data_IF_988645031025
#
_entry.id   IF_988645031025
#
_cell.length_a   1.000
_cell.length_b   1.000
_cell.length_c   1.000
_cell.angle_alpha   90.00
_cell.angle_beta   90.00
_cell.angle_gamma   90.00
#
_symmetry.space_group_name_H-M   'P 1'
#
loop_
_entity.id
_entity.type
_entity.pdbx_description
1 polymer ?
#
# COMPACT_ATOMS: atom_id res chain seq x y z
N UNK A 1 53.79 41.77 27.16
CA UNK A 1 52.35 41.09 27.38
C UNK A 1 51.31 41.37 26.33
N UNK A 2 51.25 42.46 25.44
CA UNK A 2 50.00 42.37 24.29
C UNK A 2 50.40 41.33 23.42
N UNK A 3 51.38 40.46 22.77
CA UNK A 3 51.25 39.41 22.45
C UNK A 3 50.20 38.08 22.75
N UNK A 4 50.30 37.54 24.09
CA UNK A 4 50.13 36.62 24.64
C UNK A 4 48.20 36.80 24.47
N UNK A 5 47.91 38.24 24.91
CA UNK A 5 46.04 38.43 24.82
C UNK A 5 45.77 38.06 23.25
N UNK A 6 46.59 38.68 22.14
CA UNK A 6 45.76 38.30 21.04
C UNK A 6 45.79 36.63 20.35
N UNK A 7 47.06 35.75 21.25
CA UNK A 7 46.77 34.58 21.11
C UNK A 7 45.66 33.99 21.80
N UNK A 8 45.15 34.35 22.96
CA UNK A 8 43.90 33.81 23.92
C UNK A 8 42.71 34.04 22.67
N UNK A 9 42.34 35.11 22.73
CA UNK A 9 41.55 35.86 22.01
C UNK A 9 41.35 35.28 20.57
N UNK A 10 42.22 34.92 19.60
CA UNK A 10 42.10 33.90 18.61
C UNK A 10 42.01 32.44 18.85
N UNK A 11 42.20 31.98 19.64
CA UNK A 11 41.68 30.90 21.15
C UNK A 11 40.12 30.50 20.78
N UNK A 12 39.64 31.46 21.74
CA UNK A 12 38.68 31.63 22.27
C UNK A 12 37.32 31.76 20.96
N UNK A 13 37.84 32.41 19.61
CA UNK A 13 37.53 32.33 18.49
C UNK A 13 37.40 31.21 17.66
N UNK A 14 38.29 30.50 17.89
CA UNK A 14 38.27 29.19 17.24
C UNK A 14 37.22 27.80 18.09
N UNK A 15 36.90 28.05 19.35
CA UNK A 15 36.54 27.62 20.50
C UNK A 15 34.70 27.55 20.26
N UNK A 16 34.40 28.94 19.95
CA UNK A 16 32.96 29.25 19.68
C UNK A 16 33.00 29.07 18.29
N UNK A 17 33.58 28.18 17.07
CA UNK A 17 33.43 27.44 16.05
C UNK A 17 32.70 25.91 16.00
N UNK A 18 33.07 25.33 16.57
CA UNK A 18 33.11 24.17 17.31
C UNK A 18 31.44 24.18 17.58
N UNK A 19 31.05 24.26 18.16
CA UNK A 19 29.35 24.04 18.82
C UNK A 19 28.68 24.21 17.45
N UNK A 20 28.77 23.43 16.45
CA UNK A 20 28.31 22.74 15.78
C UNK A 20 26.88 22.12 16.50
N UNK A 21 25.85 22.70 15.73
CA UNK A 21 24.65 22.39 16.33
C UNK A 21 24.20 20.96 16.37
N UNK A 22 24.47 20.48 17.39
CA UNK A 22 24.18 18.92 17.70
C UNK A 22 23.00 18.71 17.46
N UNK A 23 22.03 18.26 16.22
CA UNK A 23 21.14 17.90 16.19
C UNK A 23 20.65 17.30 17.09
N UNK A 24 19.62 16.94 18.02
CA UNK A 24 18.60 16.87 18.53
C UNK A 24 17.97 16.55 17.88
N UNK A 25 18.29 15.48 16.81
CA UNK A 25 17.06 15.62 15.67
C UNK A 25 16.53 14.35 16.18
N UNK A 26 15.29 14.28 16.61
CA UNK A 26 14.41 12.63 16.62
C UNK A 26 15.07 11.96 15.63
N UNK A 27 15.10 10.66 15.32
CA UNK A 27 16.03 10.06 14.02
C UNK A 27 14.57 9.89 13.47
N UNK A 28 14.59 10.07 12.46
CA UNK A 28 13.44 10.71 11.20
C UNK A 28 14.27 9.17 10.14
N UNK A 29 13.63 8.53 10.28
CA UNK A 29 13.66 7.33 9.14
C UNK A 29 13.01 7.29 7.75
N UNK A 30 12.64 7.23 6.44
CA UNK A 30 11.69 6.79 5.89
C UNK A 30 12.03 5.51 5.43
N UNK A 31 11.25 4.39 6.55
CA UNK A 31 10.79 2.78 5.91
C UNK A 31 9.73 2.91 5.11
N UNK A 32 9.10 3.40 4.24
CA UNK A 32 8.55 3.09 3.20
C UNK A 32 7.47 3.95 2.14
N UNK A 33 7.57 3.78 1.01
CA UNK A 33 7.02 4.73 -0.19
C UNK A 33 5.66 3.77 -0.46
N UNK A 34 4.36 3.98 -0.20
CA UNK A 34 3.39 3.19 -1.09
C UNK A 34 2.49 4.51 -2.08
N UNK A 35 1.74 4.06 -2.78
CA UNK A 35 0.64 4.78 -3.80
C UNK A 35 -0.18 3.87 -4.23
N UNK A 36 -2.04 4.24 -3.27
CA UNK A 36 -2.63 3.23 -3.49
C UNK A 36 -3.54 4.00 -3.99
N UNK A 37 -4.81 3.82 -3.88
CA UNK A 37 -6.11 4.22 -4.11
C UNK A 37 -6.18 5.75 -3.64
N UNK A 38 -6.18 5.62 -1.88
CA UNK A 38 -5.79 6.73 -1.26
C UNK A 38 -4.91 7.64 -1.09
N UNK A 39 -4.21 7.93 -2.24
CA UNK A 39 -3.20 8.94 -2.25
C UNK A 39 -1.68 8.15 -2.00
N UNK A 40 -0.94 8.61 -2.27
CA UNK A 40 0.84 8.45 -1.82
C UNK A 40 1.03 8.61 -0.59
N UNK A 41 1.70 7.58 0.34
CA UNK A 41 1.77 7.23 1.86
C UNK A 41 3.23 7.64 1.70
N UNK A 42 3.56 8.02 2.52
CA UNK A 42 5.10 7.92 3.64
C UNK A 42 5.04 7.67 4.86
N UNK A 43 5.77 6.42 5.11
CA UNK A 43 5.77 5.86 6.49
C UNK A 43 7.21 5.95 6.76
N UNK A 44 7.28 7.15 7.95
CA UNK A 44 8.21 7.39 8.68
C UNK A 44 8.24 6.37 10.15
N UNK A 45 9.74 5.70 10.74
CA UNK A 45 10.06 5.52 11.98
C UNK A 45 10.71 6.89 12.64
N UNK A 46 9.84 7.06 13.84
CA UNK A 46 10.40 8.28 14.55
C UNK A 46 10.98 8.03 15.45
N UNK A 47 11.52 8.84 16.22
CA UNK A 47 11.46 8.93 18.12
C UNK A 47 11.53 10.34 18.60
N UNK A 48 10.21 10.28 19.17
CA UNK A 48 9.98 11.34 20.27
C UNK A 48 8.39 11.80 19.84
N UNK A 49 7.44 12.74 19.86
CA UNK A 49 6.21 12.79 19.66
C UNK A 49 6.48 14.17 18.44
N UNK A 50 5.36 14.69 17.70
CA UNK A 50 5.57 15.60 16.94
C UNK A 50 4.22 16.78 17.53
N UNK A 51 4.57 18.16 17.45
CA UNK A 51 3.54 19.09 17.68
C UNK A 51 2.84 19.23 16.11
N UNK A 52 1.44 19.37 16.36
CA UNK A 52 0.67 19.46 15.13
C UNK A 52 1.19 20.02 14.06
N UNK A 53 1.76 21.59 14.28
CA UNK A 53 2.34 22.50 13.64
C UNK A 53 3.58 21.48 12.50
N UNK A 54 4.37 20.77 13.23
CA UNK A 54 5.66 19.69 12.41
C UNK A 54 4.64 18.66 12.01
N UNK A 55 3.35 18.46 12.21
CA UNK A 55 2.84 17.42 11.34
C UNK A 55 2.22 17.57 10.08
N UNK A 56 1.93 19.14 10.26
CA UNK A 56 1.11 20.35 8.82
C UNK A 56 2.66 20.85 7.99
N UNK A 57 3.63 21.02 8.69
CA UNK A 57 4.42 21.59 7.64
C UNK A 57 5.44 20.97 6.50
N UNK A 58 5.39 19.67 6.33
CA UNK A 58 5.44 18.86 5.28
C UNK A 58 5.21 19.43 4.20
N UNK A 59 6.18 18.81 2.86
CA UNK A 59 6.21 18.76 1.65
C UNK A 59 6.61 17.67 0.78
N UNK A 60 6.15 18.08 -0.69
CA UNK A 60 6.91 16.98 -1.50
C UNK A 60 6.52 17.71 -2.53
N UNK A 61 8.26 17.74 -3.07
CA UNK A 61 8.27 17.99 -4.37
C UNK A 61 8.83 16.76 -5.75
N UNK A 62 7.93 17.38 -6.95
CA UNK A 62 8.58 16.14 -7.88
C UNK A 62 9.13 16.89 -8.82
N UNK A 63 10.17 15.85 -9.09
CA UNK A 63 10.95 16.46 -9.88
C UNK A 63 11.84 17.66 -9.92
N UNK A 64 11.55 18.84 -8.98
CA UNK A 64 12.21 20.12 -8.99
C UNK A 64 11.18 20.79 -9.50
N UNK A 65 10.08 20.03 -9.30
CA UNK A 65 8.44 21.48 -9.60
C UNK A 65 8.18 22.08 -8.53
N UNK A 66 6.95 22.35 -8.30
CA UNK A 66 5.94 22.76 -7.27
C UNK A 66 5.58 22.10 -6.17
N UNK A 67 5.94 22.38 -5.05
CA UNK A 67 5.53 21.81 -3.64
C UNK A 67 4.05 21.29 -3.69
N UNK A 68 3.78 19.90 -3.44
CA UNK A 68 2.77 19.53 -3.09
C UNK A 68 2.19 19.73 -1.05
N UNK A 69 1.40 19.51 -0.95
CA UNK A 69 1.22 19.73 1.02
C UNK A 69 1.12 17.86 0.95
N UNK A 70 1.81 17.90 2.68
CA UNK A 70 2.19 16.46 2.70
C UNK A 70 1.40 16.62 4.36
N UNK A 71 0.73 15.56 4.76
CA UNK A 71 -0.10 16.05 5.58
C UNK A 71 0.59 14.79 6.72
N UNK A 72 0.84 14.81 7.81
CA UNK A 72 1.01 13.71 8.80
C UNK A 72 0.18 13.36 9.85
N UNK A 73 0.36 12.44 10.20
CA UNK A 73 -0.14 12.10 11.53
C UNK A 73 0.80 10.72 12.35
N UNK A 74 0.79 11.22 13.80
CA UNK A 74 1.59 10.04 13.88
C UNK A 74 0.77 9.38 14.78
N UNK A 75 1.26 8.09 14.67
CA UNK A 75 -0.13 6.73 15.00
C UNK A 75 0.58 5.93 15.87
N UNK A 76 1.42 6.14 16.35
CA UNK A 76 2.26 5.51 17.38
C UNK A 76 3.66 6.52 18.29
N UNK A 77 4.41 5.96 18.81
CA UNK A 77 5.54 6.81 19.61
C UNK A 77 6.86 6.40 18.96
N UNK A 78 6.24 5.71 17.47
CA UNK A 78 7.69 4.95 16.65
C UNK A 78 7.00 5.44 15.00
N UNK A 79 5.75 5.77 14.98
CA UNK A 79 5.44 5.60 13.63
C UNK A 79 4.52 6.96 13.27
N UNK A 80 5.16 7.62 11.90
CA UNK A 80 4.36 8.81 11.60
C UNK A 80 4.00 8.39 9.80
N UNK A 81 2.95 8.32 9.82
CA UNK A 81 2.44 8.43 8.66
C UNK A 81 1.86 9.37 7.83
N UNK A 82 2.44 9.86 6.63
CA UNK A 82 2.46 11.40 6.00
C UNK A 82 2.03 10.83 4.35
N UNK A 83 0.62 11.88 3.70
CA UNK A 83 0.17 11.93 2.63
C UNK A 83 -0.11 12.80 1.88
N UNK A 84 0.09 12.56 0.48
CA UNK A 84 0.43 13.56 -0.44
C UNK A 84 -0.91 13.07 -1.35
N UNK A 85 -0.40 14.03 -2.57
CA UNK A 85 -1.48 13.62 -3.75
C UNK A 85 -1.19 12.86 -4.49
N UNK A 86 -1.99 11.84 -4.91
CA UNK A 86 -1.56 11.18 -6.24
C UNK A 86 -0.47 11.30 -7.49
N UNK A 87 -0.95 12.92 -7.82
CA UNK A 87 0.03 13.47 -8.60
C UNK A 87 1.57 13.36 -8.43
N UNK A 88 2.23 12.92 -6.95
CA UNK A 88 2.89 12.50 -7.16
C UNK A 88 3.62 11.24 -7.26
N UNK A 89 2.91 10.07 -7.52
CA UNK A 89 3.03 9.19 -8.06
C UNK A 89 3.88 8.85 -8.98
N UNK A 90 4.82 7.39 -9.44
CA UNK A 90 5.21 7.12 -10.50
C UNK A 90 6.31 8.64 -10.71
N UNK A 91 6.71 9.50 -10.09
CA UNK A 91 8.12 10.01 -9.96
C UNK A 91 8.82 10.16 -8.47
N UNK A 92 10.43 10.39 -9.44
CA UNK A 92 11.57 10.61 -8.29
C UNK A 92 10.74 12.30 -7.54
N UNK A 93 10.89 12.31 -5.93
CA UNK A 93 10.51 13.23 -4.97
C UNK A 93 11.78 13.12 -3.90
N UNK A 94 11.53 14.71 -4.03
CA UNK A 94 12.07 14.71 -1.96
C UNK A 94 11.02 14.98 -1.61
N UNK A 95 10.86 14.85 -0.12
CA UNK A 95 10.08 14.87 0.93
C UNK A 95 10.35 15.18 1.91
N UNK A 96 10.12 16.28 2.23
CA UNK A 96 10.38 17.17 3.32
C UNK A 96 9.35 17.26 4.72
N UNK A 97 9.90 16.58 5.97
CA UNK A 97 9.41 16.46 7.43
C UNK A 97 10.19 16.53 8.13
N UNK A 98 9.53 16.99 9.47
CA UNK A 98 10.38 17.57 10.95
C UNK A 98 11.74 17.30 10.19
N UNK A 99 11.72 19.16 9.42
CA UNK A 99 13.41 19.58 9.29
C UNK A 99 14.15 18.29 8.25
N UNK A 100 13.87 17.33 8.05
CA UNK A 100 14.91 16.81 7.09
C UNK A 100 14.10 16.32 6.22
N UNK A 101 14.77 16.01 4.46
CA UNK A 101 14.31 15.79 3.45
C UNK A 101 14.83 14.34 2.78
N UNK A 102 14.27 13.79 2.23
CA UNK A 102 14.16 12.48 1.97
C UNK A 102 14.20 12.76 0.42
N UNK A 103 15.18 11.28 -0.59
CA UNK A 103 15.09 11.36 -2.00
C UNK A 103 14.26 10.11 -2.10
N UNK A 104 13.49 9.65 -2.66
CA UNK A 104 12.65 8.36 -2.79
C UNK A 104 11.58 8.32 -4.37
N UNK A 105 11.45 7.31 -4.77
CA UNK A 105 11.13 7.31 -6.42
C UNK A 105 9.33 6.56 -5.14
N UNK A 106 8.49 7.19 -6.20
CA UNK A 106 6.98 6.87 -5.51
C UNK A 106 6.78 5.90 -6.69
N UNK A 107 6.14 4.45 -6.11
CA UNK A 107 6.10 3.62 -7.18
C UNK A 107 4.68 4.10 -7.66
N UNK A 108 4.66 3.42 -9.25
CA UNK A 108 3.23 3.51 -9.70
C UNK A 108 2.16 3.07 -9.24
N UNK A 109 0.58 3.85 -8.92
CA UNK A 109 -0.45 3.21 -8.13
C UNK A 109 -0.86 1.86 -8.48
N UNK A 110 -0.25 1.29 -7.50
CA UNK A 110 -1.14 -0.17 -7.42
C UNK A 110 -2.48 -0.10 -7.35
N UNK A 111 -3.23 -0.42 -8.38
CA UNK A 111 -4.35 -0.35 -8.83
C UNK A 111 -5.45 -1.29 -7.99
N UNK A 112 -6.36 -0.91 -7.29
CA UNK A 112 -7.24 -2.48 -6.57
C UNK A 112 -6.28 -3.43 -7.28
N UNK A 113 -6.21 -4.05 -5.53
CA UNK A 113 -5.72 -5.37 -5.85
C UNK A 113 -6.64 -5.88 -6.53
N UNK A 114 -6.89 -6.66 -7.61
CA UNK A 114 -8.40 -7.23 -8.01
C UNK A 114 -7.91 -8.74 -7.73
N UNK A 115 -8.67 -9.38 -7.09
CA UNK A 115 -9.08 -10.51 -6.72
C UNK A 115 -9.48 -11.10 -7.67
N UNK A 116 -8.77 -12.37 -8.90
CA UNK A 116 -9.55 -12.93 -10.21
C UNK A 116 -9.43 -14.53 -9.58
N UNK A 117 -10.45 -15.23 -9.86
CA UNK A 117 -11.29 -16.49 -9.64
C UNK A 117 -11.54 -17.44 -10.65
N UNK A 118 -11.39 -18.03 -11.00
CA UNK A 118 -12.18 -19.06 -12.39
C UNK A 118 -13.43 -19.29 -12.16
N UNK A 119 -14.27 -19.32 -13.09
CA UNK A 119 -15.83 -19.70 -12.49
C UNK A 119 -16.06 -20.89 -12.99
N UNK A 120 -16.27 -21.93 -12.31
CA UNK A 120 -16.46 -23.25 -13.21
C UNK A 120 -18.29 -23.96 -12.87
N UNK A 121 -18.22 -24.68 -13.83
CA UNK A 121 -19.71 -25.37 -13.96
C UNK A 121 -19.24 -26.28 -14.30
N UNK A 122 -20.28 -27.61 -13.87
CA UNK A 122 -20.27 -29.24 -13.88
C UNK A 122 -21.43 -29.83 -14.84
N UNK A 123 -22.33 -28.90 -15.16
CA UNK A 123 -23.65 -29.18 -15.90
C UNK A 123 -23.41 -29.37 -17.70
N UNK A 124 -22.25 -28.84 -18.56
CA UNK A 124 -22.03 -28.82 -19.81
C UNK A 124 -20.84 -29.19 -20.21
N UNK A 125 -20.79 -30.21 -21.19
CA UNK A 125 -21.47 -30.91 -21.82
C UNK A 125 -22.22 -32.11 -21.14
N UNK A 126 -23.63 -32.21 -20.66
CA UNK A 126 -24.50 -33.28 -19.43
C UNK A 126 -24.20 -35.04 -20.53
N UNK A 127 -23.82 -35.58 -20.19
CA UNK A 127 -23.19 -35.74 -18.25
C UNK A 127 -21.92 -35.50 -18.32
N UNK A 128 -21.24 -34.06 -17.79
CA UNK A 128 -19.93 -33.72 -17.93
C UNK A 128 -19.39 -34.73 -16.86
N UNK A 129 -18.13 -34.73 -16.91
CA UNK A 129 -17.37 -36.16 -16.06
C UNK A 129 -16.56 -34.99 -15.22
N UNK A 130 -16.35 -33.81 -15.11
CA UNK A 130 -15.40 -32.71 -14.31
C UNK A 130 -16.03 -31.28 -14.64
N UNK A 131 -15.29 -30.39 -13.09
CA UNK A 131 -15.46 -28.69 -13.68
C UNK A 131 -15.04 -28.57 -14.64
N UNK A 132 -15.72 -27.15 -15.32
CA UNK A 132 -15.29 -27.12 -16.51
C UNK A 132 -15.03 -25.24 -16.11
N UNK A 133 -14.09 -24.92 -16.80
CA UNK A 133 -13.85 -23.22 -16.76
C UNK A 133 -14.54 -23.00 -17.86
N UNK A 134 -15.74 -21.50 -17.13
CA UNK A 134 -16.79 -21.04 -17.57
C UNK A 134 -16.02 -19.32 -18.03
N UNK A 135 -14.91 -19.26 -17.50
CA UNK A 135 -14.14 -18.08 -17.55
C UNK A 135 -13.96 -17.51 -16.26
N UNK A 136 -13.42 -16.03 -16.00
CA UNK A 136 -12.56 -15.79 -14.43
C UNK A 136 -13.84 -14.30 -14.30
N UNK A 137 -13.85 -14.23 -12.97
CA UNK A 137 -14.23 -13.63 -12.26
C UNK A 137 -13.41 -12.11 -10.93
N UNK A 138 -13.89 -11.04 -11.64
CA UNK A 138 -12.20 -10.55 -10.51
C UNK A 138 -12.92 -9.56 -9.93
N UNK A 139 -12.93 -8.95 -8.62
CA UNK A 139 -13.12 -8.23 -7.62
C UNK A 139 -12.38 -7.47 -6.67
N UNK A 140 -12.82 -6.57 -5.85
CA UNK A 140 -11.69 -5.82 -5.26
C UNK A 140 -11.65 -6.26 -3.89
N UNK A 141 -12.26 -6.93 -3.45
CA UNK A 141 -11.78 -7.50 -2.11
C UNK A 141 -11.44 -9.16 -2.42
N UNK A 142 -10.99 -9.92 -1.27
CA UNK A 142 -10.33 -11.60 -1.56
C UNK A 142 -12.15 -11.95 -1.12
N UNK A 143 -12.57 -12.91 -1.72
CA UNK A 143 -13.57 -14.05 -1.45
C UNK A 143 -13.82 -14.63 0.25
N UNK A 144 -14.71 -14.66 0.45
CA UNK A 144 -14.78 -15.68 1.68
C UNK A 144 -15.68 -17.16 1.22
N UNK A 145 -15.62 -17.90 1.85
CA UNK A 145 -16.19 -19.32 1.72
C UNK A 145 -17.62 -18.62 1.36
N UNK A 146 -18.76 -19.36 0.50
CA UNK A 146 -19.69 -18.80 0.36
C UNK A 146 -20.38 -17.86 -0.49
N UNK A 147 -19.45 -16.76 -0.66
CA UNK A 147 -19.74 -15.46 -1.14
C UNK A 147 -20.35 -15.91 -2.38
N UNK A 148 -21.22 -15.03 -3.02
CA UNK A 148 -22.28 -15.53 -4.44
C UNK A 148 -21.90 -14.27 -5.18
N UNK A 149 -21.51 -14.59 -6.44
CA UNK A 149 -21.67 -13.62 -7.57
C UNK A 149 -22.64 -14.08 -9.18
N UNK A 150 -23.12 -13.29 -9.63
CA UNK A 150 -23.71 -13.68 -10.27
C UNK A 150 -23.20 -13.39 -12.14
N UNK A 151 -22.76 -15.04 -12.86
CA UNK A 151 -22.07 -15.26 -14.04
C UNK A 151 -22.72 -15.24 -14.96
N UNK A 152 -22.27 -15.21 -15.92
CA UNK A 152 -23.28 -15.13 -17.41
C UNK A 152 -22.19 -16.49 -17.90
N UNK A 153 -23.03 -17.56 -18.07
CA UNK A 153 -22.53 -19.18 -18.48
C UNK A 153 -22.39 -18.80 -20.15
N UNK A 154 -21.44 -18.87 -21.14
CA UNK A 154 -21.95 -18.87 -22.54
C UNK A 154 -22.39 -20.36 -22.92
N UNK A 155 -22.11 -21.35 -22.29
CA UNK A 155 -22.59 -22.53 -22.64
C UNK A 155 -24.30 -22.69 -22.67
N UNK A 156 -25.06 -21.94 -21.73
CA UNK A 156 -25.94 -22.22 -21.11
C UNK A 156 -27.04 -21.14 -21.72
N UNK A 157 -26.04 -19.64 -22.50
CA UNK A 157 -26.71 -18.66 -22.93
C UNK A 157 -27.14 -17.61 -21.91
N UNK A 158 -26.98 -18.08 -20.58
CA UNK A 158 -27.74 -17.30 -19.18
C UNK A 158 -26.86 -16.73 -18.07
N UNK A 159 -27.23 -16.06 -17.36
CA UNK A 159 -26.73 -15.65 -15.88
C UNK A 159 -27.30 -16.74 -14.78
N UNK A 160 -26.38 -17.68 -14.36
CA UNK A 160 -26.65 -18.54 -12.82
C UNK A 160 -25.48 -17.82 -11.48
N UNK A 161 -26.32 -18.70 -10.60
CA UNK A 161 -25.72 -17.71 -9.45
C UNK A 161 -24.06 -18.69 -9.21
N UNK A 162 -23.63 -18.50 -8.94
CA UNK A 162 -21.73 -18.80 -8.27
C UNK A 162 -21.94 -18.48 -7.15
N UNK A 163 -21.10 -19.61 -6.79
CA UNK A 163 -20.68 -19.47 -4.73
C UNK A 163 -19.23 -19.90 -4.81
N UNK A 164 -18.08 -18.99 -4.19
CA UNK A 164 -16.60 -19.18 -3.62
C UNK A 164 -16.69 -20.62 -2.92
N UNK A 165 -15.77 -21.35 -3.77
CA UNK A 165 -15.55 -22.46 -2.24
C UNK A 165 -14.20 -23.11 -2.22
N UNK A 166 -13.30 -23.19 -0.88
CA UNK A 166 -12.44 -23.26 -1.27
C UNK A 166 -11.71 -24.58 -1.98
N UNK A 167 -10.40 -24.99 -2.11
CA UNK A 167 -10.06 -25.66 -2.72
C UNK A 167 -10.05 -26.87 -1.86
N UNK A 168 -10.60 -28.04 -2.32
CA UNK A 168 -10.23 -29.33 -1.57
C UNK A 168 -12.11 -29.73 -1.75
N UNK A 169 -13.22 -28.43 -1.80
CA UNK A 169 -14.24 -28.72 -1.65
C UNK A 169 -14.98 -30.13 -2.46
N UNK A 170 -15.93 -31.21 -2.16
CA UNK A 170 -16.46 -31.81 -2.35
C UNK A 170 -18.19 -31.88 -3.15
N UNK A 171 -18.23 -31.89 -3.97
CA UNK A 171 -19.94 -31.17 -4.28
C UNK A 171 -20.99 -32.93 -3.89
N UNK A 172 -21.72 -32.73 -3.11
CA UNK A 172 -22.59 -33.49 -2.43
C UNK A 172 -23.51 -34.05 -3.98
N UNK A 173 -23.80 -33.83 -4.80
CA UNK A 173 -24.34 -33.66 -5.92
C UNK A 173 -24.25 -35.63 -6.60
N UNK A 174 -24.86 -36.29 -7.45
CA UNK A 174 -24.98 -37.25 -7.72
C UNK A 174 -23.98 -37.55 -8.92
N UNK A 175 -23.05 -36.88 -8.26
CA UNK A 175 -21.41 -37.33 -9.23
C UNK A 175 -20.73 -36.57 -8.39
N UNK A 176 -19.78 -37.00 -7.26
CA UNK A 176 -18.96 -36.02 -6.64
C UNK A 176 -17.89 -35.83 -6.67
N UNK A 177 -17.30 -34.32 -7.69
CA UNK A 177 -15.83 -34.21 -7.67
C UNK A 177 -15.83 -33.45 -6.74
N UNK A 178 -14.49 -33.54 -6.00
CA UNK A 178 -13.31 -32.56 -5.85
C UNK A 178 -13.43 -31.17 -6.67
N UNK A 179 -13.16 -30.33 -6.11
CA UNK A 179 -12.96 -28.90 -7.23
C UNK A 179 -11.87 -28.75 -7.26
N UNK A 180 -11.44 -28.35 -8.65
CA UNK A 180 -9.65 -28.44 -9.27
C UNK A 180 -9.12 -27.04 -8.26
N UNK A 181 -9.58 -26.48 -7.43
CA UNK A 181 -9.11 -25.39 -6.62
C UNK A 181 -10.12 -24.25 -6.25
N UNK A 182 -9.34 -23.10 -5.44
CA UNK A 182 -9.94 -21.82 -4.97
C UNK A 182 -11.35 -21.49 -6.14
N UNK A 183 -11.98 -20.61 -6.09
CA UNK A 183 -12.97 -20.54 -7.85
C UNK A 183 -14.69 -20.50 -7.32
N UNK A 184 -15.26 -19.81 -7.96
CA UNK A 184 -16.82 -19.75 -7.71
C UNK A 184 -17.73 -20.91 -8.81
N UNK A 185 -18.23 -21.58 -8.11
CA UNK A 185 -18.54 -23.00 -8.51
C UNK A 185 -20.53 -22.75 -8.81
N UNK A 186 -20.87 -23.47 -9.64
CA UNK A 186 -21.75 -23.36 -9.75
C UNK A 186 -22.48 -24.91 -8.90
N UNK A 187 -23.63 -24.18 -7.66
CA UNK A 187 -24.13 -25.23 -6.96
C UNK A 187 -25.94 -25.65 -7.47
N UNK A 188 -26.06 -26.88 -7.95
CA UNK A 188 -27.41 -26.79 -8.27
C UNK A 188 -27.99 -27.26 -6.67
N UNK A 189 -28.82 -26.71 -6.42
CA UNK A 189 -29.92 -26.30 -5.63
C UNK A 189 -30.41 -27.78 -4.50
N UNK A 190 -29.80 -28.10 -3.83
CA UNK A 190 -30.17 -29.24 -3.22
C UNK A 190 -31.73 -29.19 -2.92
#
# INVERSE_FOLDING_TARGET
MKRIFVSALILVALLAVTTGTAFAGSALELVQVRNDEGGVRFIFRVTGEFSQDELNSGFVQVEGGNDFPLYCAQKDATTVVCRTSQKAGAHSVVVGFGGARFWTDVPEAQGPVQYCYTVYDDSFPAPSTSWQSQGEYCQDNAPKEGDGIRFFSPYWNSYYNYYFLPDGYIDSGPTPWTNPGEGYYYLTAT
#
